data_IF_930198992808
#
_entry.id   IF_930198992808
#
_cell.length_a   1.000
_cell.length_b   1.000
_cell.length_c   1.000
_cell.angle_alpha   90.00
_cell.angle_beta   90.00
_cell.angle_gamma   90.00
#
_symmetry.space_group_name_H-M   'P 1'
#
loop_
_entity.id
_entity.type
_entity.pdbx_description
1 polymer ?
#
# COMPACT_ATOMS: atom_id res chain seq x y z
N UNK A 1 6.67 22.71 -21.70
CA UNK A 1 5.78 21.89 -21.41
C UNK A 1 5.70 20.93 -20.80
N UNK A 2 5.21 19.72 -20.22
CA UNK A 2 5.03 18.83 -19.47
C UNK A 2 4.72 17.81 -20.43
N UNK A 3 4.75 16.98 -20.40
CA UNK A 3 4.30 15.68 -21.89
C UNK A 3 3.07 15.32 -20.54
N UNK A 4 1.97 15.63 -21.27
CA UNK A 4 0.68 15.14 -20.74
C UNK A 4 0.15 14.02 -21.74
N UNK A 5 0.87 13.04 -22.99
CA UNK A 5 0.70 11.66 -23.19
C UNK A 5 0.42 10.98 -22.27
N UNK A 6 -1.11 9.68 -23.95
CA UNK A 6 -0.93 8.25 -22.55
C UNK A 6 0.14 7.81 -22.57
N UNK A 7 1.45 7.56 -23.34
CA UNK A 7 2.52 7.03 -23.27
C UNK A 7 3.65 7.42 -22.02
N UNK A 8 3.53 8.95 -21.55
CA UNK A 8 4.26 9.11 -20.90
C UNK A 8 3.65 8.77 -19.33
N UNK A 9 2.12 8.86 -19.30
CA UNK A 9 1.08 8.63 -18.19
C UNK A 9 1.65 7.59 -18.22
N UNK A 10 1.46 6.28 -19.00
CA UNK A 10 1.93 4.84 -18.89
C UNK A 10 2.79 4.75 -17.76
N UNK A 11 4.18 5.03 -18.78
CA UNK A 11 5.50 5.27 -18.02
C UNK A 11 5.52 5.35 -16.67
N UNK A 12 4.76 6.73 -16.34
CA UNK A 12 4.71 7.28 -14.66
C UNK A 12 4.50 6.17 -13.80
N UNK A 13 3.04 5.68 -14.16
CA UNK A 13 2.36 4.42 -13.55
C UNK A 13 3.39 3.29 -13.21
N UNK A 14 3.94 2.68 -14.56
CA UNK A 14 4.68 1.65 -14.08
C UNK A 14 5.78 1.51 -13.27
N UNK A 15 6.54 2.78 -13.40
CA UNK A 15 7.51 3.45 -12.54
C UNK A 15 7.05 3.59 -10.86
N UNK A 16 5.63 3.98 -10.92
CA UNK A 16 5.05 4.22 -9.37
C UNK A 16 4.81 3.01 -9.13
N UNK A 17 3.84 1.92 -9.97
CA UNK A 17 3.77 0.71 -9.16
C UNK A 17 4.98 0.05 -8.18
N UNK A 18 5.95 -0.08 -9.52
CA UNK A 18 7.20 -0.75 -9.12
C UNK A 18 8.04 -0.11 -7.61
N UNK A 19 7.59 1.12 -7.50
CA UNK A 19 8.35 2.11 -6.16
C UNK A 19 7.47 1.59 -4.94
N UNK A 20 6.00 1.33 -5.62
CA UNK A 20 4.64 1.20 -4.39
C UNK A 20 5.59 -0.43 -3.83
N UNK A 21 5.42 -1.23 -4.45
CA UNK A 21 5.88 -2.79 -4.42
C UNK A 21 7.11 -2.95 -3.15
N UNK A 22 8.29 -2.04 -3.77
CA UNK A 22 9.57 -1.76 -2.87
C UNK A 22 9.34 -0.95 -2.08
N UNK A 23 8.46 -0.09 -1.86
CA UNK A 23 8.13 0.73 -0.28
C UNK A 23 7.42 -0.72 0.61
N UNK A 24 6.49 -1.47 0.31
CA UNK A 24 5.99 -2.40 1.07
C UNK A 24 7.19 -3.96 1.14
N UNK A 25 7.57 -3.84 0.50
CA UNK A 25 8.77 -4.87 0.71
C UNK A 25 9.83 -4.46 1.34
N UNK A 26 10.37 -3.78 1.26
CA UNK A 26 11.35 -3.07 2.48
C UNK A 26 10.60 -3.02 3.68
N UNK A 27 9.35 -1.98 4.05
CA UNK A 27 8.71 -2.04 5.42
C UNK A 27 8.53 -2.83 5.99
N UNK A 28 7.69 -4.08 5.23
CA UNK A 28 7.70 -5.05 5.91
C UNK A 28 8.51 -6.07 6.17
N UNK A 29 10.04 -5.87 5.72
CA UNK A 29 10.61 -6.39 6.14
C UNK A 29 11.46 -5.67 7.18
N UNK A 30 11.56 -5.00 7.37
CA UNK A 30 11.54 -3.93 8.39
C UNK A 30 11.29 -4.25 10.10
N UNK A 31 9.63 -4.12 9.23
CA UNK A 31 8.26 -4.65 10.46
C UNK A 31 8.73 -6.20 11.18
N UNK A 32 9.90 -6.69 10.49
CA UNK A 32 9.86 -8.23 10.80
C UNK A 32 9.42 -9.71 10.42
N UNK A 33 8.22 -9.23 9.59
CA UNK A 33 7.26 -10.00 8.76
C UNK A 33 7.44 -10.67 7.54
N UNK A 34 8.74 -10.20 7.14
CA UNK A 34 9.72 -10.87 5.85
C UNK A 34 9.54 -9.56 4.61
N UNK A 35 10.37 -10.05 3.72
CA UNK A 35 10.36 -9.12 2.59
C UNK A 35 9.27 -9.56 1.73
N UNK A 36 8.31 -8.92 1.59
CA UNK A 36 7.28 -9.74 1.00
C UNK A 36 6.29 -8.61 0.01
N UNK A 37 5.84 -8.90 -1.35
CA UNK A 37 4.83 -7.70 -1.86
C UNK A 37 3.64 -8.18 -2.60
N UNK A 38 3.01 -7.93 -3.48
CA UNK A 38 1.89 -8.16 -4.65
C UNK A 38 3.09 -8.50 -5.71
N UNK A 39 2.49 -9.36 -6.75
CA UNK A 39 2.62 -9.20 -7.87
C UNK A 39 2.01 -8.28 -9.19
N UNK A 40 2.58 -7.33 -10.09
CA UNK A 40 2.02 -7.15 -11.01
C UNK A 40 1.46 -8.02 -12.50
N UNK A 41 0.97 -7.87 -12.99
CA UNK A 41 0.29 -8.66 -14.16
C UNK A 41 1.49 -8.88 -14.90
N UNK A 42 2.39 -7.92 -15.58
CA UNK A 42 3.30 -7.90 -16.67
C UNK A 42 4.85 -9.42 -16.46
N UNK A 43 4.50 -8.70 -14.67
CA UNK A 43 5.63 -9.99 -13.81
C UNK A 43 4.98 -11.51 -14.58
N UNK A 44 4.06 -11.78 -14.04
CA UNK A 44 3.24 -12.99 -14.35
C UNK A 44 3.77 -13.66 -15.84
N UNK A 45 2.83 -11.89 -16.83
CA UNK A 45 2.69 -12.50 -17.51
C UNK A 45 3.17 -11.59 -18.76
N UNK A 46 4.47 -11.97 -19.39
CA UNK A 46 5.63 -10.82 -19.69
C UNK A 46 4.70 -10.48 -21.14
N UNK A 47 4.17 -11.03 -21.75
CA UNK A 47 3.18 -10.03 -23.27
C UNK A 47 2.22 -8.94 -22.77
N UNK A 48 1.64 -9.22 -21.21
CA UNK A 48 0.99 -7.56 -21.10
C UNK A 48 1.78 -6.51 -20.99
N UNK A 49 0.98 -5.81 -20.96
CA UNK A 49 1.48 -4.09 -20.98
C UNK A 49 2.07 -4.06 -19.44
N UNK A 50 3.09 -3.11 -19.10
CA UNK A 50 3.37 -2.92 -17.74
C UNK A 50 2.14 -1.60 -17.31
N UNK A 51 1.58 -0.65 -17.79
CA UNK A 51 0.37 -0.54 -17.48
C UNK A 51 -0.76 -0.46 -18.97
N UNK A 52 -1.79 -0.75 -18.19
CA UNK A 52 -2.83 -1.22 -19.64
C UNK A 52 -3.77 0.23 -19.87
N UNK A 53 -4.10 0.60 -20.93
CA UNK A 53 -5.09 1.41 -21.00
C UNK A 53 -6.24 1.04 -21.05
N UNK A 54 -7.35 1.24 -20.33
CA UNK A 54 -8.46 1.00 -20.44
C UNK A 54 -9.41 1.82 -20.94
N UNK A 55 -10.20 1.87 -21.75
CA UNK A 55 -11.57 2.50 -22.30
C UNK A 55 -12.30 2.50 -21.80
N UNK A 56 -13.26 3.66 -20.94
CA UNK A 56 -14.47 3.44 -20.50
C UNK A 56 -15.36 4.14 -21.15
N UNK A 57 -16.99 3.99 -20.95
CA UNK A 57 -17.87 4.40 -22.07
C UNK A 57 -18.38 5.77 -21.53
N UNK A 58 -17.57 6.41 -20.03
CA UNK A 58 -18.18 7.00 -19.28
C UNK A 58 -17.80 8.18 -20.06
N UNK A 59 -18.69 9.20 -20.83
CA UNK A 59 -18.48 10.44 -21.27
C UNK A 59 -17.25 11.75 -20.13
N UNK A 60 -16.36 12.25 -20.84
CA UNK A 60 -15.15 12.68 -20.27
C UNK A 60 -16.09 14.22 -19.19
N UNK A 61 -17.19 14.63 -19.67
CA UNK A 61 -17.99 16.05 -19.33
C UNK A 61 -18.68 15.50 -17.86
N UNK A 62 -19.20 14.59 -17.97
CA UNK A 62 -20.16 13.61 -17.16
C UNK A 62 -18.87 13.34 -15.97
N UNK A 63 -18.41 12.63 -16.15
CA UNK A 63 -16.99 12.27 -15.26
C UNK A 63 -16.55 13.30 -14.51
N UNK A 64 -16.15 14.53 -15.10
CA UNK A 64 -15.67 15.52 -14.27
C UNK A 64 -16.48 16.07 -13.38
N UNK A 65 -17.93 15.99 -13.73
CA UNK A 65 -19.02 16.21 -12.35
C UNK A 65 -18.94 15.35 -11.57
N UNK A 66 -19.03 14.35 -11.73
CA UNK A 66 -19.30 13.47 -10.86
C UNK A 66 -18.28 13.51 -9.52
N UNK A 67 -18.41 13.00 -7.89
CA UNK A 67 -17.76 13.02 -7.05
C UNK A 67 -16.82 11.69 -7.14
N UNK A 68 -15.94 11.31 -6.29
CA UNK A 68 -14.68 10.54 -6.38
C UNK A 68 -15.70 8.99 -5.92
N UNK A 69 -16.77 8.66 -5.11
CA UNK A 69 -17.40 7.63 -4.45
C UNK A 69 -18.10 7.16 -6.17
N UNK A 70 -18.40 8.07 -6.69
CA UNK A 70 -19.75 8.14 -7.93
C UNK A 70 -18.45 7.44 -9.18
N UNK A 71 -17.47 7.96 -9.31
CA UNK A 71 -16.69 7.91 -10.11
C UNK A 71 -15.91 5.88 -9.65
N UNK A 72 -15.64 5.84 -8.47
CA UNK A 72 -14.96 4.94 -8.09
C UNK A 72 -15.91 3.50 -8.34
N UNK A 73 -17.40 3.49 -7.76
CA UNK A 73 -18.46 2.84 -7.89
C UNK A 73 -18.40 2.56 -9.28
N UNK A 74 -18.62 3.61 -10.48
CA UNK A 74 -18.64 3.34 -11.73
C UNK A 74 -17.85 2.53 -12.48
N UNK A 75 -16.57 2.84 -12.17
CA UNK A 75 -15.04 2.14 -13.07
C UNK A 75 -15.18 1.12 -12.38
N UNK A 76 -15.53 0.96 -11.09
CA UNK A 76 -15.38 -0.33 -10.13
C UNK A 76 -16.16 -1.71 -11.01
N UNK A 77 -17.89 -0.91 -11.48
CA UNK A 77 -18.37 -1.98 -12.24
C UNK A 77 -17.99 -2.28 -13.63
N UNK A 78 -17.80 -1.21 -14.17
CA UNK A 78 -17.42 -1.51 -15.43
C UNK A 78 -16.34 -2.10 -15.77
N UNK A 79 -15.02 -1.77 -14.95
CA UNK A 79 -13.68 -2.70 -14.98
C UNK A 79 -14.43 -4.30 -14.55
N UNK A 80 -15.09 -4.53 -13.74
CA UNK A 80 -15.45 -5.87 -13.87
C UNK A 80 -16.44 -6.46 -14.82
N UNK A 81 -16.97 -5.71 -15.00
CA UNK A 81 -17.95 -6.33 -16.53
C UNK A 81 -17.09 -6.17 -17.68
N UNK A 82 -15.76 -5.82 -18.10
CA UNK A 82 -15.20 -5.64 -19.05
C UNK A 82 -14.44 -6.93 -18.81
N UNK A 83 -13.58 -7.87 -20.31
CA UNK A 83 -12.82 -8.47 -19.77
C UNK A 83 -11.31 -8.93 -19.08
N UNK A 84 -11.24 -7.35 -18.87
CA UNK A 84 -10.37 -7.17 -17.73
C UNK A 84 -10.66 -8.30 -16.02
N UNK A 85 -12.01 -7.69 -15.86
CA UNK A 85 -12.82 -8.15 -14.45
C UNK A 85 -12.30 -9.88 -14.09
N UNK A 86 -12.05 -9.55 -13.10
CA UNK A 86 -11.60 -10.56 -12.32
C UNK A 86 -11.23 -11.23 -11.07
N UNK A 87 -12.08 -11.86 -10.28
CA UNK A 87 -11.64 -12.27 -8.97
C UNK A 87 -10.49 -12.21 -8.74
N UNK A 88 -9.63 -12.36 -9.25
CA UNK A 88 -7.94 -13.00 -9.18
C UNK A 88 -7.12 -12.39 -9.45
N UNK A 89 -7.70 -10.37 -9.63
CA UNK A 89 -7.07 -9.68 -9.92
C UNK A 89 -7.30 -8.32 -8.61
N UNK A 90 -6.84 -7.56 -8.60
CA UNK A 90 -6.81 -5.62 -8.17
C UNK A 90 -6.17 -5.01 -9.03
N UNK A 91 -7.14 -3.39 -8.97
CA UNK A 91 -6.72 -3.30 -10.17
C UNK A 91 -5.92 -1.44 -8.98
N UNK A 92 -4.79 -1.09 -9.55
CA UNK A 92 -4.47 0.35 -9.11
C UNK A 92 -4.67 0.93 -10.66
N UNK A 93 -5.49 1.72 -10.50
CA UNK A 93 -6.66 1.97 -11.65
C UNK A 93 -6.20 4.26 -11.53
N UNK A 94 -5.90 4.59 -12.48
CA UNK A 94 -5.58 6.30 -12.92
C UNK A 94 -7.06 6.92 -13.85
N UNK A 95 -7.58 8.03 -13.54
CA UNK A 95 -8.88 8.67 -14.24
C UNK A 95 -7.84 9.43 -15.14
N UNK A 96 -7.83 9.42 -16.77
CA UNK A 96 -6.81 9.83 -17.68
C UNK A 96 -7.71 11.73 -17.43
N UNK A 97 -9.04 11.81 -17.35
CA UNK A 97 -9.34 12.90 -17.31
C UNK A 97 -9.72 14.08 -16.31
N UNK A 98 -9.06 13.68 -15.61
CA UNK A 98 -8.71 14.82 -13.75
C UNK A 98 -8.29 16.02 -14.51
N UNK A 99 -8.54 17.46 -14.09
CA UNK A 99 -8.33 17.82 -14.62
C UNK A 99 -8.09 19.78 -13.34
N UNK A 100 -7.09 19.89 -13.02
CA UNK A 100 -6.83 21.02 -12.00
C UNK A 100 -7.23 21.93 -13.30
N UNK A 101 -8.53 22.93 -12.33
CA UNK A 101 -8.48 24.81 -13.41
C UNK A 101 -7.63 25.13 -13.11
N UNK A 102 -6.87 25.21 -11.98
CA UNK A 102 -6.26 26.68 -11.55
C UNK A 102 -6.50 27.81 -10.92
N UNK A 103 -5.95 28.43 -10.75
CA UNK A 103 -6.82 29.41 -9.18
C UNK A 103 -5.31 30.85 -9.73
N UNK A 104 -6.39 32.33 -9.64
CA UNK A 104 -6.06 33.63 -9.41
C UNK A 104 -5.40 33.62 -8.10
N UNK A 105 -6.05 33.06 -6.81
CA UNK A 105 -5.65 33.70 -5.75
C UNK A 105 -4.36 33.13 -5.31
N UNK A 106 -3.81 34.83 -4.58
CA UNK A 106 -2.18 34.26 -4.56
C UNK A 106 -2.12 33.79 -2.72
N UNK A 107 -2.73 32.87 -2.30
CA UNK A 107 -2.28 31.91 -1.22
C UNK A 107 -2.10 30.34 -1.53
N UNK A 108 -1.85 29.78 -0.06
CA UNK A 108 -1.98 28.10 -0.53
C UNK A 108 -2.80 28.10 -0.18
N UNK A 109 -3.33 26.59 -1.07
CA UNK A 109 -4.78 26.29 -0.96
C UNK A 109 -5.09 24.85 0.29
N UNK A 110 -6.65 24.92 0.78
CA UNK A 110 -6.51 24.16 1.31
C UNK A 110 -7.05 22.55 0.80
N UNK A 111 -6.45 21.67 1.52
CA UNK A 111 -6.78 20.30 1.02
C UNK A 111 -8.31 20.73 0.17
N UNK A 112 -9.22 21.08 0.50
CA UNK A 112 -11.04 20.92 0.17
C UNK A 112 -10.68 21.94 -0.60
N UNK A 113 -10.21 23.22 -0.92
CA UNK A 113 -10.08 23.84 -1.90
C UNK A 113 -9.40 23.37 -3.41
N UNK A 114 -8.60 22.80 -3.44
CA UNK A 114 -7.66 22.09 -3.79
C UNK A 114 -8.63 21.02 -4.71
N UNK A 115 -9.25 20.22 -3.88
CA UNK A 115 -10.38 19.17 -4.58
C UNK A 115 -11.45 19.65 -5.21
N UNK A 116 -11.98 21.28 -4.65
CA UNK A 116 -13.16 21.68 -5.12
C UNK A 116 -12.58 22.38 -6.78
N UNK A 117 -11.58 22.74 -6.97
CA UNK A 117 -10.96 23.12 -8.12
C UNK A 117 -10.40 21.90 -9.07
N UNK A 118 -10.48 20.66 -8.55
CA UNK A 118 -9.95 19.85 -9.23
C UNK A 118 -11.22 18.49 -9.59
N UNK A 119 -11.52 18.73 -10.98
CA UNK A 119 -12.76 17.71 -11.91
C UNK A 119 -11.94 16.62 -11.89
N UNK A 120 -12.96 15.63 -11.73
CA UNK A 120 -12.58 14.23 -12.00
C UNK A 120 -11.85 13.68 -10.86
N UNK A 121 -11.42 14.30 -9.89
CA UNK A 121 -10.73 13.86 -8.36
C UNK A 121 -11.08 12.80 -7.93
N UNK A 122 -10.20 11.66 -7.75
CA UNK A 122 -10.13 10.59 -6.82
C UNK A 122 -9.02 10.23 -6.13
N UNK A 123 -9.44 9.88 -5.27
CA UNK A 123 -8.40 8.50 -4.20
C UNK A 123 -9.17 8.43 -2.80
N UNK A 124 -9.02 6.94 -3.77
CA UNK A 124 -10.70 6.08 -3.16
C UNK A 124 -9.88 4.92 -3.51
N UNK A 125 -9.74 3.79 -2.04
CA UNK A 125 -10.00 2.25 -2.33
C UNK A 125 -9.99 1.31 -1.52
N UNK A 126 -10.72 0.50 -2.32
CA UNK A 126 -11.49 -0.51 -1.20
C UNK A 126 -11.76 -1.99 -2.30
N UNK A 127 -11.87 -2.97 -1.35
CA UNK A 127 -12.18 -4.10 -2.44
C UNK A 127 -11.33 -4.91 -3.53
N UNK A 128 -11.66 -4.28 -4.36
CA UNK A 128 -10.36 -4.36 -5.87
C UNK A 128 -10.40 -3.92 -6.83
N UNK A 129 -10.63 -2.24 -5.73
CA UNK A 129 -9.74 -1.10 -6.91
C UNK A 129 -9.18 0.26 -6.09
N UNK A 130 -8.47 0.27 -6.08
CA UNK A 130 -7.52 1.92 -5.83
C UNK A 130 -7.93 2.72 -6.86
N UNK A 131 -8.54 3.81 -7.01
CA UNK A 131 -8.82 4.60 -8.18
C UNK A 131 -7.73 6.02 -8.10
N UNK A 132 -6.60 6.60 -8.21
CA UNK A 132 -6.44 7.79 -8.07
C UNK A 132 -6.41 8.87 -9.55
N UNK A 133 -7.00 10.08 -8.96
CA UNK A 133 -6.77 11.35 -9.99
C UNK A 133 -5.28 11.30 -10.57
N UNK A 134 -5.20 12.13 -11.85
CA UNK A 134 -3.84 12.30 -12.77
C UNK A 134 -3.84 13.89 -12.29
N UNK A 135 -4.18 14.33 -11.82
CA UNK A 135 -3.98 16.00 -11.86
C UNK A 135 -2.49 16.00 -11.16
N UNK A 136 -1.71 15.17 -10.35
CA UNK A 136 -0.33 15.83 -10.31
C UNK A 136 0.69 14.13 -10.62
N UNK A 137 0.05 13.39 -11.64
CA UNK A 137 1.08 12.93 -12.37
C UNK A 137 2.07 13.30 -13.00
N UNK A 138 1.92 14.56 -13.45
CA UNK A 138 3.40 15.68 -14.15
C UNK A 138 4.49 15.38 -13.30
N UNK A 139 4.32 15.38 -11.56
CA UNK A 139 5.77 14.92 -11.15
C UNK A 139 6.36 13.80 -10.74
N UNK A 140 5.92 12.98 -11.43
CA UNK A 140 6.54 11.17 -11.47
C UNK A 140 7.04 11.54 -12.30
N UNK A 141 8.26 10.26 -11.79
CA UNK A 141 9.55 9.78 -12.90
C UNK A 141 8.85 9.53 -14.39
N UNK A 142 9.64 9.71 -15.19
CA UNK A 142 8.78 8.31 -16.74
C UNK A 142 10.44 7.22 -16.62
N UNK A 143 11.63 7.28 -15.98
CA UNK A 143 12.09 6.54 -15.99
C UNK A 143 13.01 6.22 -14.61
N UNK A 144 13.79 5.27 -14.24
CA UNK A 144 14.40 4.84 -13.35
C UNK A 144 15.33 5.69 -12.95
N UNK A 145 16.49 5.98 -13.63
CA UNK A 145 17.02 7.67 -13.21
C UNK A 145 16.63 8.52 -12.81
N UNK A 146 15.32 9.22 -13.08
CA UNK A 146 14.56 10.40 -12.79
C UNK A 146 14.37 10.17 -11.45
N UNK A 147 14.21 9.31 -10.77
CA UNK A 147 13.74 8.69 -9.68
C UNK A 147 13.86 9.29 -8.47
N UNK A 148 15.26 9.81 -8.55
CA UNK A 148 16.09 10.23 -7.00
C UNK A 148 15.72 11.87 -7.65
N UNK A 149 16.16 12.28 -8.44
CA UNK A 149 15.90 13.25 -8.92
C UNK A 149 14.99 14.32 -8.84
N UNK A 150 13.87 13.82 -8.93
CA UNK A 150 12.18 13.81 -8.81
C UNK A 150 11.73 14.04 -7.30
N UNK A 151 12.14 12.79 -6.54
CA UNK A 151 11.96 13.14 -4.97
C UNK A 151 12.35 14.16 -4.37
N UNK A 152 13.76 14.59 -4.73
CA UNK A 152 14.58 15.82 -4.50
C UNK A 152 14.95 17.45 -5.20
N UNK A 153 13.35 17.47 -5.81
CA UNK A 153 13.04 18.30 -6.62
C UNK A 153 12.56 19.96 -5.95
N UNK A 154 12.94 20.07 -5.78
CA UNK A 154 12.70 21.69 -4.58
C UNK A 154 12.14 23.05 -5.30
N UNK A 155 11.56 22.28 -6.60
CA UNK A 155 10.99 23.24 -7.44
C UNK A 155 9.84 23.83 -7.06
N UNK A 156 9.55 25.27 -6.51
CA UNK A 156 8.06 25.09 -5.89
C UNK A 156 6.95 24.55 -7.11
N UNK A 157 5.70 24.27 -6.48
CA UNK A 157 4.72 24.16 -7.40
C UNK A 157 3.97 25.15 -7.68
N UNK A 158 4.09 25.73 -9.38
CA UNK A 158 2.96 26.58 -9.66
C UNK A 158 1.33 26.25 -9.31
N UNK A 159 0.98 26.52 -8.23
CA UNK A 159 -0.60 26.28 -7.86
C UNK A 159 -1.47 27.19 -8.71
N UNK A 160 -1.19 28.23 -9.43
CA UNK A 160 -1.84 28.78 -10.84
C UNK A 160 -2.79 28.17 -11.75
N UNK A 161 -1.54 27.03 -11.92
CA UNK A 161 -1.52 26.31 -13.18
C UNK A 161 -1.61 24.45 -12.57
N UNK A 162 -0.96 23.89 -11.98
CA UNK A 162 -1.22 22.47 -11.57
C UNK A 162 -1.16 22.33 -10.04
N UNK A 163 -2.09 21.74 -9.99
CA UNK A 163 -2.46 20.87 -8.77
C UNK A 163 -1.22 20.43 -7.55
N UNK A 164 -1.17 21.15 -6.42
CA UNK A 164 0.09 20.91 -5.44
C UNK A 164 -0.81 20.33 -4.58
N UNK A 165 -0.75 19.09 -4.73
CA UNK A 165 -1.13 17.69 -3.41
C UNK A 165 0.06 17.61 -3.04
N UNK A 166 1.57 18.47 -2.45
CA UNK A 166 2.50 18.33 -1.90
C UNK A 166 2.50 17.77 -0.23
N UNK A 167 0.90 17.71 0.32
CA UNK A 167 0.89 17.98 1.88
C UNK A 167 1.39 19.27 2.71
N UNK A 168 1.04 20.34 2.05
CA UNK A 168 1.69 21.98 2.23
C UNK A 168 3.23 21.92 1.89
N UNK A 169 4.22 21.07 1.46
CA UNK A 169 5.57 21.11 1.35
C UNK A 169 5.47 22.57 -0.01
N UNK A 170 4.67 22.52 -1.05
CA UNK A 170 4.77 23.04 -1.94
C UNK A 170 6.12 22.95 -3.12
N UNK A 171 6.65 21.94 -3.19
CA UNK A 171 7.59 21.28 -4.05
C UNK A 171 6.89 20.21 -4.76
N UNK A 172 7.88 20.12 -6.05
CA UNK A 172 7.38 19.40 -7.20
C UNK A 172 7.60 17.61 -6.23
N UNK A 173 8.97 17.62 -5.30
CA UNK A 173 9.43 16.41 -5.40
C UNK A 173 8.15 15.90 -3.97
N UNK A 174 7.86 16.96 -3.37
CA UNK A 174 6.95 16.60 -2.23
C UNK A 174 5.66 16.10 -3.00
N UNK A 175 5.02 16.65 -3.84
CA UNK A 175 4.10 16.05 -4.45
C UNK A 175 4.22 14.98 -4.92
N UNK A 176 5.38 14.70 -6.03
CA UNK A 176 4.99 13.46 -5.83
C UNK A 176 5.64 12.31 -4.67
N UNK A 177 5.89 12.82 -3.78
CA UNK A 177 6.29 11.88 -2.11
C UNK A 177 4.55 11.65 -2.04
N UNK A 178 3.83 12.69 -1.87
CA UNK A 178 2.49 12.51 -0.96
C UNK A 178 1.69 11.89 -2.23
N UNK A 179 1.55 11.74 -3.37
CA UNK A 179 1.31 11.79 -4.22
C UNK A 179 1.13 9.73 -4.56
N UNK A 180 2.70 9.97 -4.67
CA UNK A 180 2.81 8.31 -4.65
C UNK A 180 2.64 7.48 -3.39
N UNK A 181 2.89 8.14 -1.75
CA UNK A 181 2.36 7.49 -1.14
C UNK A 181 0.66 7.45 -0.73
N UNK A 182 0.15 8.39 -1.13
CA UNK A 182 -1.62 8.24 -1.56
C UNK A 182 -1.89 7.58 -2.28
N UNK A 183 -1.67 6.58 -3.24
CA UNK A 183 -1.74 5.44 -4.06
C UNK A 183 -1.70 4.07 -3.12
N UNK A 184 0.08 4.51 -2.72
CA UNK A 184 0.25 3.34 -1.84
C UNK A 184 -1.10 2.82 -0.60
N UNK A 185 -1.67 3.99 0.09
CA UNK A 185 -2.39 4.40 1.14
C UNK A 185 -3.66 3.37 0.53
N UNK A 186 -4.11 4.18 -0.47
CA UNK A 186 -5.60 3.46 -1.43
C UNK A 186 -5.53 1.94 -1.66
N UNK A 187 -4.35 1.47 -2.37
CA UNK A 187 -4.27 0.39 -2.57
C UNK A 187 -3.82 -0.59 -1.21
N UNK A 188 -3.47 -0.29 0.02
CA UNK A 188 -3.47 -0.20 0.62
C UNK A 188 -4.85 -1.17 1.73
N UNK A 189 -6.09 -0.18 1.24
CA UNK A 189 -7.73 -0.45 1.30
C UNK A 189 -7.81 -1.95 0.34
N UNK A 190 -7.32 -1.90 -0.78
CA UNK A 190 -7.72 -3.24 -1.40
C UNK A 190 -7.05 -4.51 -1.04
N UNK A 191 -6.25 -4.08 -0.36
CA UNK A 191 -5.67 -5.32 1.15
C UNK A 191 -6.29 -5.32 2.32
N UNK A 192 -7.36 -5.04 2.18
CA UNK A 192 -8.20 -4.97 3.89
C UNK A 192 -7.37 -4.41 4.52
N UNK A 193 -6.99 -3.25 4.68
CA UNK A 193 -6.36 -2.50 5.52
C UNK A 193 -7.07 -1.36 5.77
N UNK A 194 -7.64 -1.02 7.06
CA UNK A 194 -8.13 0.00 7.94
C UNK A 194 -7.56 0.96 7.65
N UNK A 195 -7.90 2.38 8.30
CA UNK A 195 -6.84 3.43 8.37
C UNK A 195 -6.32 3.29 9.96
N UNK A 196 -5.01 3.54 10.21
CA UNK A 196 -4.19 4.07 11.51
C UNK A 196 -4.42 5.21 11.89
N UNK A 197 -3.76 5.37 13.26
CA UNK A 197 -3.56 6.87 14.04
C UNK A 197 -2.09 7.46 13.01
N UNK A 198 -1.26 6.84 12.80
CA UNK A 198 0.39 6.77 12.46
C UNK A 198 0.71 5.60 11.26
N UNK A 199 1.82 5.87 10.37
CA UNK A 199 2.28 4.90 9.71
C UNK A 199 1.60 5.49 8.06
N UNK A 200 1.68 4.54 7.12
CA UNK A 200 1.49 4.64 5.69
C UNK A 200 -0.42 4.80 5.83
N UNK A 201 -1.05 3.65 6.46
CA UNK A 201 -1.91 4.23 6.62
C UNK A 201 -2.97 5.12 7.32
N UNK A 202 -1.89 5.91 7.85
CA UNK A 202 -2.22 7.27 8.81
C UNK A 202 -1.63 8.54 7.44
N UNK A 203 -1.14 9.15 8.26
CA UNK A 203 -0.58 10.26 7.36
C UNK A 203 0.91 9.83 7.00
N UNK A 204 1.46 8.96 7.51
CA UNK A 204 2.79 8.56 7.15
C UNK A 204 3.44 8.68 5.68
N UNK A 205 2.43 8.46 5.04
CA UNK A 205 2.73 8.32 3.47
C UNK A 205 3.03 9.54 2.69
N UNK A 206 3.06 10.48 3.54
CA UNK A 206 3.49 11.91 2.90
C UNK A 206 5.01 11.94 2.41
N UNK A 207 5.37 11.11 3.38
CA UNK A 207 6.95 11.27 3.16
C UNK A 207 7.76 10.04 2.59
N UNK A 208 7.21 9.43 2.25
CA UNK A 208 7.39 8.16 1.42
C UNK A 208 8.96 8.08 0.49
N UNK A 209 9.52 9.82 0.10
CA UNK A 209 10.44 10.33 -0.47
C UNK A 209 11.62 9.60 0.80
N UNK A 210 11.49 9.63 1.42
CA UNK A 210 12.56 8.89 3.02
C UNK A 210 13.05 7.91 2.27
N UNK A 211 12.38 6.67 1.77
CA UNK A 211 12.81 5.68 1.76
C UNK A 211 13.71 5.65 0.54
N UNK A 212 13.85 6.61 -0.28
CA UNK A 212 14.87 6.39 -1.58
C UNK A 212 15.64 7.64 -1.61
N UNK A 213 15.53 8.33 -0.63
CA UNK A 213 16.53 9.51 -0.20
C UNK A 213 17.31 9.44 0.75
N UNK A 214 17.58 8.05 1.56
CA UNK A 214 18.45 8.25 2.75
C UNK A 214 20.27 8.66 2.23
N UNK A 215 20.41 9.27 2.73
CA UNK A 215 22.14 9.82 2.93
C UNK A 215 22.27 11.49 1.99
N UNK A 216 20.84 11.69 1.48
CA UNK A 216 21.27 12.62 0.48
C UNK A 216 20.96 13.97 1.98
N UNK A 217 21.81 14.73 2.15
CA UNK A 217 22.14 16.07 2.79
C UNK A 217 20.61 17.09 3.02
N UNK A 218 19.95 16.87 1.45
CA UNK A 218 18.81 17.28 0.80
C UNK A 218 17.51 16.63 2.10
N UNK A 219 17.48 15.49 2.09
CA UNK A 219 15.84 14.58 2.75
C UNK A 219 16.35 15.29 4.65
N UNK A 220 16.97 15.77 4.88
CA UNK A 220 17.01 16.85 6.07
C UNK A 220 16.35 18.21 5.82
N UNK A 221 16.49 18.59 4.36
CA UNK A 221 15.56 19.82 4.38
C UNK A 221 14.02 20.07 4.30
N UNK A 222 13.59 18.98 3.77
CA UNK A 222 11.80 18.93 3.67
C UNK A 222 11.55 19.06 5.12
N UNK A 223 10.84 20.54 5.42
CA UNK A 223 10.19 20.44 6.39
C UNK A 223 8.75 19.69 6.51
N UNK A 224 8.62 18.79 7.45
CA UNK A 224 7.51 18.34 8.22
C UNK A 224 6.37 19.25 8.33
N UNK A 225 6.03 20.33 7.42
CA UNK A 225 4.90 20.61 7.85
C UNK A 225 3.69 20.34 8.46
N UNK A 226 3.39 19.11 8.36
CA UNK A 226 1.75 18.20 8.36
C UNK A 226 1.83 17.50 10.32
N UNK A 227 3.01 17.11 10.31
CA UNK A 227 3.47 16.20 11.68
C UNK A 227 4.21 16.99 12.59
N UNK A 228 3.01 17.49 13.81
CA UNK A 228 3.65 17.71 15.11
C UNK A 228 4.59 16.78 15.58
N UNK A 229 5.41 16.63 14.93
CA UNK A 229 6.90 15.27 15.47
C UNK A 229 8.11 16.39 15.90
N UNK A 230 8.14 16.63 17.05
CA UNK A 230 9.47 17.15 17.62
C UNK A 230 10.95 17.21 17.66
N UNK A 231 10.94 16.12 16.86
CA UNK A 231 12.41 14.90 16.75
C UNK A 231 12.53 14.78 15.09
N UNK A 232 13.92 14.69 15.21
CA UNK A 232 14.47 14.53 13.80
C UNK A 232 14.48 13.38 13.13
N UNK A 233 13.27 13.70 12.25
CA UNK A 233 12.80 12.19 11.49
C UNK A 233 14.22 11.26 10.83
N UNK A 234 13.87 10.10 11.44
CA UNK A 234 14.73 9.18 11.18
C UNK A 234 14.36 7.83 10.30
N UNK A 235 15.03 7.36 9.31
CA UNK A 235 14.92 6.63 8.34
C UNK A 235 15.17 5.25 8.83
N UNK A 236 15.15 3.84 8.65
CA UNK A 236 15.56 2.73 9.08
C UNK A 236 16.03 1.61 7.96
N UNK A 237 15.32 2.31 6.44
CA UNK A 237 15.15 1.27 5.86
C UNK A 237 15.21 1.84 3.97
N UNK A 238 16.39 1.41 3.20
CA UNK A 238 16.65 1.77 2.31
C UNK A 238 16.62 1.36 1.20
N UNK A 239 15.93 2.12 -0.02
CA UNK A 239 15.73 1.16 -1.42
C UNK A 239 16.57 2.06 -2.15
N UNK A 240 17.77 1.16 -2.52
CA UNK A 240 18.93 1.11 -3.59
C UNK A 240 18.55 0.67 -5.20
N UNK A 241 18.32 1.49 -6.10
CA UNK A 241 18.02 1.38 -6.94
C UNK A 241 19.57 1.00 -8.07
N UNK A 242 19.56 -0.51 -7.83
CA UNK A 242 20.77 -0.88 -8.99
C UNK A 242 20.74 -1.10 -10.12
N UNK A 243 19.52 -1.15 -10.46
CA UNK A 243 19.07 -1.83 -11.78
C UNK A 243 17.83 -1.50 -12.27
N UNK A 244 16.85 -1.66 -13.68
CA UNK A 244 15.90 -1.61 -13.79
C UNK A 244 14.72 -2.39 -12.82
N UNK A 245 13.76 -1.74 -12.31
CA UNK A 245 13.02 -2.27 -11.06
C UNK A 245 12.52 -3.54 -11.58
N UNK A 246 13.11 -4.60 -11.37
CA UNK A 246 12.36 -5.66 -11.34
C UNK A 246 12.60 -6.58 -10.05
N UNK A 247 11.15 -6.22 -9.32
CA UNK A 247 10.96 -6.91 -8.01
C UNK A 247 11.04 -8.53 -7.65
N UNK A 248 12.15 -9.36 -8.10
CA UNK A 248 12.16 -10.76 -7.92
C UNK A 248 11.66 -11.12 -6.63
N UNK A 249 10.50 -11.76 -6.12
CA UNK A 249 9.73 -12.22 -4.94
C UNK A 249 10.30 -13.88 -5.16
N UNK A 250 11.04 -14.13 -3.55
CA UNK A 250 10.96 -15.11 -3.74
C UNK A 250 10.34 -15.58 -2.92
N UNK A 251 8.98 -16.72 -3.75
CA UNK A 251 8.02 -17.27 -3.23
C UNK A 251 8.59 -18.28 -1.77
N UNK A 252 7.86 -18.01 -0.82
CA UNK A 252 8.37 -18.58 0.33
C UNK A 252 7.10 -19.58 0.81
N UNK A 253 7.13 -20.85 0.67
CA UNK A 253 6.22 -21.79 1.31
C UNK A 253 5.28 -21.86 2.42
N UNK A 254 4.11 -21.44 2.45
CA UNK A 254 3.34 -21.23 3.63
C UNK A 254 3.72 -22.22 4.65
N UNK A 255 3.69 -22.00 5.94
CA UNK A 255 3.81 -22.96 6.78
C UNK A 255 2.88 -23.75 6.82
N UNK A 256 2.65 -24.73 7.02
CA UNK A 256 1.56 -26.20 6.88
C UNK A 256 0.86 -25.85 8.26
N UNK A 257 -0.55 -25.31 7.54
CA UNK A 257 -1.52 -25.58 8.31
C UNK A 257 -2.36 -26.69 8.46
N UNK A 258 -2.02 -27.42 9.42
CA UNK A 258 -2.36 -28.95 10.06
C UNK A 258 -3.77 -28.83 9.48
N UNK A 259 -4.76 -29.03 8.76
CA UNK A 259 -6.08 -29.03 8.01
C UNK A 259 -6.92 -29.51 9.20
N UNK A 260 -8.02 -29.46 8.42
CA UNK A 260 -9.07 -29.97 9.91
C UNK A 260 -9.30 -31.14 10.09
N UNK A 261 -8.85 -31.72 10.98
CA UNK A 261 -9.29 -33.26 11.84
C UNK A 261 -10.65 -33.58 11.10
N UNK A 262 -10.83 -34.44 10.25
CA UNK A 262 -12.09 -35.50 10.10
C UNK A 262 -13.25 -35.33 11.89
N UNK A 263 -14.33 -35.20 10.98
CA UNK A 263 -15.46 -35.58 11.78
C UNK A 263 -15.24 -36.47 13.48
N UNK A 264 -15.89 -35.43 14.15
CA UNK A 264 -16.47 -35.61 14.92
C UNK A 264 -17.67 -34.94 15.44
N UNK A 265 -18.88 -35.29 15.69
CA UNK A 265 -19.95 -34.89 15.33
C UNK A 265 -20.47 -34.10 16.22
N UNK A 266 -20.70 -32.60 16.26
CA UNK A 266 -21.74 -31.31 17.26
C UNK A 266 -23.12 -32.26 16.88
N UNK A 267 -23.20 -32.92 18.04
CA UNK A 267 -24.12 -33.37 18.68
C UNK A 267 -24.70 -32.72 20.40
N UNK A 268 -25.19 -32.70 20.69
CA UNK A 268 -25.81 -31.87 22.17
C UNK A 268 -24.72 -30.68 23.03
N UNK A 269 -25.77 -29.66 22.73
CA UNK A 269 -25.64 -28.43 23.55
C UNK A 269 -26.87 -28.24 23.99
N UNK A 270 -27.59 -28.97 25.12
CA UNK A 270 -28.58 -28.86 25.16
C UNK A 270 -28.71 -29.35 27.36
N UNK A 271 -28.46 -28.88 28.22
CA UNK A 271 -28.72 -28.81 29.47
C UNK A 271 -27.63 -29.10 29.97
N UNK A 272 -27.14 -28.11 30.99
CA UNK A 272 -28.02 -28.47 32.36
C UNK A 272 -26.90 -26.99 33.20
N UNK A 273 -27.83 -27.19 34.44
CA UNK A 273 -27.47 -25.81 35.27
C UNK A 273 -26.09 -25.66 36.11
N UNK A 274 -26.08 -24.66 36.73
CA UNK A 274 -25.42 -24.33 38.20
C UNK A 274 -25.60 -25.80 38.65
N UNK A 275 -24.60 -25.87 39.66
CA UNK A 275 -23.80 -26.12 40.50
C UNK A 275 -22.74 -26.86 40.73
N UNK A 276 -22.08 -26.47 41.70
CA UNK A 276 -21.10 -27.59 42.74
C UNK A 276 -20.01 -27.68 42.23
N UNK A 277 -18.84 -27.08 42.24
CA UNK A 277 -17.70 -27.21 42.54
C UNK A 277 -16.83 -26.74 43.66
N UNK A 278 -17.10 -27.46 44.62
CA UNK A 278 -16.53 -27.53 46.07
C UNK A 278 -14.49 -27.39 45.74
N UNK A 279 -13.65 -27.03 46.94
CA UNK A 279 -12.58 -27.02 46.84
C UNK A 279 -11.96 -28.52 46.90
N UNK A 280 -10.88 -28.81 46.16
CA UNK A 280 -10.04 -29.70 46.77
C UNK A 280 -8.70 -28.86 45.57
N UNK A 281 -7.37 -28.97 46.16
CA UNK A 281 -5.92 -29.10 46.31
C UNK A 281 -4.94 -29.78 47.15
N UNK A 282 -4.09 -30.16 47.24
CA UNK A 282 -3.48 -30.80 45.31
C UNK A 282 -2.63 -32.15 46.27
N UNK A 283 -2.04 -32.30 44.84
CA UNK A 283 -0.82 -33.46 44.78
C UNK A 283 -0.85 -34.40 43.35
N UNK A 284 -0.55 -34.00 42.02
CA UNK A 284 0.37 -34.56 41.52
C UNK A 284 1.71 -33.94 40.90
N UNK A 285 2.69 -34.98 40.49
CA UNK A 285 3.77 -34.55 40.50
C UNK A 285 3.72 -34.09 39.09
N UNK A 286 4.98 -33.94 38.41
CA UNK A 286 5.40 -33.12 36.82
C UNK A 286 5.03 -34.61 35.51
N UNK A 287 3.99 -34.17 35.29
CA UNK A 287 4.72 -35.00 33.82
C UNK A 287 4.79 -34.03 32.82
N UNK A 288 6.38 -34.54 32.58
CA UNK A 288 7.33 -33.68 31.52
C UNK A 288 6.04 -33.66 30.17
N UNK A 289 5.64 -32.43 29.98
CA UNK A 289 5.29 -32.40 28.38
C UNK A 289 6.49 -31.98 27.26
N UNK A 290 6.35 -32.75 25.77
CA UNK A 290 7.48 -32.14 25.19
C UNK A 290 7.47 -30.95 24.72
N UNK A 291 8.74 -30.02 25.01
CA UNK A 291 8.47 -29.10 24.73
C UNK A 291 8.90 -28.24 23.36
N UNK A 292 9.41 -28.84 21.93
CA UNK A 292 9.14 -28.77 20.64
C UNK A 292 8.73 -27.83 19.89
N UNK A 293 7.63 -27.92 19.94
CA UNK A 293 6.35 -27.06 19.21
C UNK A 293 6.23 -26.24 19.40
N UNK A 294 5.62 -25.33 20.65
CA UNK A 294 5.33 -24.21 21.10
C UNK A 294 6.43 -23.23 21.44
N UNK A 295 7.28 -24.22 21.52
CA UNK A 295 9.02 -22.99 21.78
C UNK A 295 9.23 -22.69 20.60
N UNK A 296 9.17 -22.82 19.54
CA UNK A 296 9.09 -22.30 18.26
C UNK A 296 8.49 -21.03 17.73
N UNK A 297 7.32 -21.81 18.15
CA UNK A 297 6.37 -20.42 17.61
C UNK A 297 6.64 -19.24 19.18
N UNK A 298 6.76 -19.49 19.86
CA UNK A 298 6.79 -18.70 20.91
C UNK A 298 8.23 -17.88 20.98
N UNK A 299 9.19 -18.62 20.39
CA UNK A 299 10.53 -18.24 19.73
C UNK A 299 10.30 -17.14 18.91
N UNK A 300 10.09 -17.55 17.82
CA UNK A 300 9.79 -16.79 16.36
C UNK A 300 8.59 -15.61 16.50
N UNK A 301 8.07 -15.52 17.76
CA UNK A 301 6.58 -14.66 18.15
C UNK A 301 7.94 -13.63 19.17
N UNK A 302 9.06 -14.02 20.08
CA UNK A 302 9.53 -13.30 20.87
C UNK A 302 10.47 -12.57 20.38
N UNK A 303 11.39 -13.43 19.31
CA UNK A 303 12.20 -12.89 18.19
C UNK A 303 12.09 -12.07 17.28
N UNK A 304 10.64 -11.91 17.01
CA UNK A 304 9.84 -11.09 16.30
C UNK A 304 9.21 -9.77 17.25
N UNK A 305 8.73 -10.66 18.33
CA UNK A 305 8.91 -9.35 19.32
C UNK A 305 10.12 -8.18 19.82
N UNK A 306 10.95 -9.14 20.01
CA UNK A 306 12.64 -7.91 20.41
C UNK A 306 13.07 -7.10 19.02
N UNK A 307 12.39 -7.68 17.92
CA UNK A 307 12.33 -6.61 16.54
C UNK A 307 11.21 -5.46 16.55
N UNK A 308 10.55 -6.06 16.92
CA UNK A 308 9.19 -5.01 16.63
C UNK A 308 9.13 -3.90 18.21
N UNK A 309 9.81 -4.30 18.77
CA UNK A 309 9.78 -3.36 19.94
C UNK A 309 10.80 -2.52 19.95
N UNK A 310 11.52 -2.17 18.74
CA UNK A 310 12.61 -0.93 18.41
C UNK A 310 10.73 -0.26 18.52
N UNK A 311 10.75 0.82 19.42
CA UNK A 311 10.29 2.07 19.15
C UNK A 311 10.69 2.73 17.52
N UNK A 312 9.58 2.35 16.91
CA UNK A 312 9.92 2.78 15.72
C UNK A 312 9.92 4.41 16.00
N UNK A 313 11.33 5.06 15.55
CA UNK A 313 11.78 6.12 15.94
C UNK A 313 11.17 7.66 15.36
N UNK A 314 11.73 8.63 15.04
CA UNK A 314 10.61 8.98 14.34
C UNK A 314 10.78 8.91 13.09
N UNK A 315 10.94 7.51 12.56
CA UNK A 315 10.26 7.43 11.10
C UNK A 315 8.27 6.84 11.17
N UNK A 316 7.86 8.15 10.42
CA UNK A 316 6.62 8.44 9.89
C UNK A 316 6.25 7.08 8.80
N UNK A 317 7.58 6.23 8.05
CA UNK A 317 6.87 5.37 7.00
C UNK A 317 7.27 3.96 7.44
N UNK A 318 5.63 3.50 8.24
CA UNK A 318 5.89 1.80 8.49
C UNK A 318 4.46 1.76 8.23
N UNK A 319 4.51 0.03 8.00
CA UNK A 319 3.14 -0.47 8.75
C UNK A 319 2.87 -0.51 10.28
N UNK A 320 1.57 -0.26 10.60
CA UNK A 320 1.28 -0.41 11.63
C UNK A 320 1.18 -2.21 12.25
N UNK A 321 1.31 -2.52 13.31
CA UNK A 321 1.05 -3.98 13.87
C UNK A 321 0.50 -5.04 12.73
N UNK A 322 -0.73 -4.43 13.44
CA UNK A 322 -2.12 -4.83 12.84
C UNK A 322 -1.68 -4.89 10.83
N UNK A 323 -1.76 -3.79 10.54
CA UNK A 323 -1.57 -3.96 8.84
C UNK A 323 -0.17 -4.70 9.13
N UNK A 324 0.74 -5.28 9.42
CA UNK A 324 2.00 -5.92 8.77
C UNK A 324 1.86 -6.85 8.84
N UNK A 325 0.81 -7.59 9.89
CA UNK A 325 0.44 -8.97 10.21
C UNK A 325 -0.62 -9.28 9.24
N UNK A 326 -1.44 -8.45 8.86
CA UNK A 326 -2.47 -8.41 7.78
C UNK A 326 -1.96 -8.56 6.31
N UNK A 327 -0.90 -8.04 6.06
CA UNK A 327 -0.56 -8.19 4.65
C UNK A 327 0.49 -9.82 4.64
N UNK A 328 0.99 -10.04 5.84
CA UNK A 328 2.24 -10.83 5.71
C UNK A 328 1.17 -12.37 5.57
N UNK A 329 0.05 -12.20 5.74
CA UNK A 329 -0.87 -13.19 5.36
C UNK A 329 -1.96 -13.39 4.03
N UNK A 330 -1.63 -11.95 4.00
CA UNK A 330 -2.72 -11.78 2.69
C UNK A 330 -2.49 -12.30 1.42
N UNK A 331 -3.37 -13.33 0.74
CA UNK A 331 -3.59 -14.26 -0.33
C UNK A 331 -2.53 -13.27 -1.73
N UNK A 332 -2.67 -12.23 -1.81
CA UNK A 332 -1.70 -11.60 -2.57
C UNK A 332 -0.06 -11.10 -2.42
N UNK A 333 0.17 -11.62 -1.32
CA UNK A 333 1.78 -11.83 -0.41
C UNK A 333 2.33 -12.57 -0.28
N UNK A 334 1.14 -13.69 -0.45
CA UNK A 334 1.72 -15.33 -0.73
C UNK A 334 1.17 -16.17 -1.74
N UNK A 335 1.75 -17.47 -1.70
CA UNK A 335 1.61 -18.45 -2.89
C UNK A 335 0.52 -19.12 -2.12
N UNK A 336 -1.07 -18.61 -2.31
CA UNK A 336 -2.35 -19.80 -2.27
C UNK A 336 -2.10 -20.39 -3.58
N UNK A 337 -2.26 -19.98 -4.80
CA UNK A 337 -2.61 -20.43 -6.01
C UNK A 337 -1.37 -21.42 -6.62
N UNK A 338 -0.33 -21.61 -6.24
CA UNK A 338 0.88 -22.60 -6.34
C UNK A 338 0.08 -23.98 -6.42
N UNK A 339 -0.77 -24.32 -5.29
CA UNK A 339 -1.50 -25.46 -4.50
C UNK A 339 -2.29 -26.10 -5.18
N UNK A 340 -3.10 -25.38 -5.88
CA UNK A 340 -4.83 -25.94 -6.76
C UNK A 340 -4.22 -26.53 -7.55
N UNK A 341 -3.71 -26.08 -8.90
CA UNK A 341 -2.51 -26.57 -9.65
C UNK A 341 -1.82 -27.70 -10.02
N UNK A 342 -1.25 -28.10 -8.18
CA UNK A 342 -0.42 -29.26 -8.52
C UNK A 342 -1.54 -30.40 -7.79
N UNK A 343 -2.38 -29.78 -7.27
CA UNK A 343 -3.51 -31.03 -6.68
C UNK A 343 -4.38 -31.86 -7.35
N UNK A 344 -4.36 -30.97 -8.66
CA UNK A 344 -5.50 -31.50 -10.14
C UNK A 344 -4.81 -31.86 -10.97
N UNK A 345 -3.37 -32.23 -10.86
CA UNK A 345 -2.68 -32.54 -11.59
C UNK A 345 -1.58 -34.06 -10.97
N UNK A 346 -2.39 -34.48 -9.57
CA UNK A 346 -1.64 -35.99 -9.50
C UNK A 346 -2.82 -36.89 -9.36
#
# INVERSE_FOLDING_TARGET
DVDNSVDSACARIAIGAKLIQSVIAEKLHEGGVGRKTFQLEHEVNPRKPECTIFRSNLNVNKARKMKQGELWTHFGRELMLSELGSNDRKFLGFISCTRFKGTDEDKQLTHDEIVAYTEAYAALGGGGLALFGTACLYTWPVTVEEIKTKFADVTPVNYRRFMDDSGYRGTLGACFATTLGSALHELGHTFDLGHTKDGIMGRGFDNIDRVFLVGDRRSSAMKDSMNNYNGKPVQHSTVALQRNISVTMNVAEPLRILGPRSKTTLGNFASMSKSDIVRRSPNVTPITRPSSVYSTITNKLSESKRYLNRSNGNDSIFWARNCAVFLSYHRWFNDEYGRERQAITR
#
